data_IF_630706956464
#
_entry.id   IF_630706956464
#
_cell.length_a   1.000
_cell.length_b   1.000
_cell.length_c   1.000
_cell.angle_alpha   90.00
_cell.angle_beta   90.00
_cell.angle_gamma   90.00
#
_symmetry.space_group_name_H-M   'P 1'
#
loop_
_entity.id
_entity.type
_entity.pdbx_description
1 polymer ?
#
# COMPACT_ATOMS: atom_id res chain seq x y z
N UNK A 1 -9.70 -4.66 2.58
CA UNK A 1 -8.73 -3.56 2.54
C UNK A 1 -7.55 -3.57 4.07
N UNK A 2 -8.18 -3.91 4.79
CA UNK A 2 -7.51 -3.77 6.57
C UNK A 2 -6.70 -4.96 6.03
N UNK A 3 -6.54 -5.80 5.49
CA UNK A 3 -5.86 -6.95 5.43
C UNK A 3 -4.16 -6.76 4.64
N UNK A 4 -4.20 -5.62 3.69
CA UNK A 4 -3.15 -5.36 2.66
C UNK A 4 -2.02 -4.39 3.69
N UNK A 5 -3.13 -3.58 4.14
CA UNK A 5 -2.09 -2.31 4.82
C UNK A 5 -1.47 -2.97 5.98
N UNK A 6 -2.48 -3.53 6.93
CA UNK A 6 -1.88 -4.55 7.68
C UNK A 6 -0.74 -5.43 7.32
N UNK A 7 -0.38 -6.23 5.95
CA UNK A 7 0.74 -6.33 5.53
C UNK A 7 1.68 -5.68 5.29
N UNK A 8 1.63 -4.42 4.63
CA UNK A 8 2.72 -3.51 3.94
C UNK A 8 3.07 -2.78 5.45
N UNK A 9 2.37 -2.95 6.63
CA UNK A 9 2.88 -1.98 7.75
C UNK A 9 3.77 -3.14 8.25
N UNK A 10 3.24 -4.50 8.49
CA UNK A 10 4.06 -5.99 9.08
C UNK A 10 5.17 -5.76 8.30
N UNK A 11 5.44 -6.07 6.93
CA UNK A 11 6.15 -6.77 5.99
C UNK A 11 6.55 -5.75 5.21
N UNK A 12 7.66 -5.75 4.98
CA UNK A 12 8.50 -4.69 4.08
C UNK A 12 8.47 -5.22 2.75
N UNK A 13 8.61 -6.57 2.65
CA UNK A 13 8.48 -7.20 0.92
C UNK A 13 7.13 -6.73 0.50
N UNK A 14 5.92 -6.32 1.63
CA UNK A 14 4.87 -5.48 0.56
C UNK A 14 4.88 -4.19 -0.02
N UNK A 15 6.22 -3.62 0.53
CA UNK A 15 6.30 -2.35 0.00
C UNK A 15 7.55 -2.38 -0.99
N UNK A 16 7.38 -3.18 -1.71
CA UNK A 16 8.60 -3.45 -3.19
C UNK A 16 7.37 -4.28 -4.43
N UNK A 17 6.08 -4.46 -3.60
CA UNK A 17 5.89 -5.30 -5.15
C UNK A 17 4.43 -4.22 -5.56
N UNK A 18 4.60 -4.44 -6.99
CA UNK A 18 3.48 -3.49 -7.62
C UNK A 18 1.84 -3.53 -7.17
N UNK A 19 1.65 -2.22 -7.28
CA UNK A 19 0.21 -2.29 -6.79
C UNK A 19 -0.78 -3.01 -7.67
N UNK A 20 -0.61 -3.61 -8.74
CA UNK A 20 -1.38 -4.38 -9.41
C UNK A 20 -1.62 -5.26 -8.56
N UNK A 21 -0.72 -6.10 -8.37
CA UNK A 21 -0.37 -7.59 -7.26
C UNK A 21 -1.13 -7.20 -6.40
N UNK A 22 -1.60 -5.88 -5.45
CA UNK A 22 -1.63 -5.84 -4.74
C UNK A 22 -3.25 -5.63 -4.35
N UNK A 23 -3.92 -5.13 -5.61
CA UNK A 23 -4.98 -5.16 -6.28
C UNK A 23 -5.54 -6.42 -5.82
N UNK A 24 -4.98 -7.58 -7.05
CA UNK A 24 -5.50 -8.57 -7.34
C UNK A 24 -5.41 -9.46 -6.35
N UNK A 25 -4.79 -9.11 -5.15
CA UNK A 25 -4.44 -10.07 -3.66
C UNK A 25 -5.92 -9.74 -2.89
N UNK A 26 -6.33 -8.35 -3.17
CA UNK A 26 -7.20 -7.87 -2.42
C UNK A 26 -8.82 -7.75 -2.78
N UNK A 27 -8.71 -9.18 -4.44
CA UNK A 27 -9.42 -9.56 -5.29
C UNK A 27 -10.40 -8.35 -5.82
N UNK A 28 -9.31 -7.00 -6.57
CA UNK A 28 -9.97 -6.00 -7.30
C UNK A 28 -9.46 -6.33 -8.77
N UNK A 29 -10.56 -6.05 -9.51
CA UNK A 29 -10.68 -6.46 -11.23
C UNK A 29 -9.56 -5.13 -11.84
N UNK A 30 -9.62 -4.25 -11.17
CA UNK A 30 -9.48 -2.48 -11.53
C UNK A 30 -8.51 -1.95 -10.65
N UNK A 31 -7.04 -1.65 -10.82
CA UNK A 31 -6.55 -0.62 -9.70
C UNK A 31 -6.87 0.24 -9.39
N UNK A 32 -7.39 0.97 -10.32
CA UNK A 32 -7.66 2.01 -9.76
C UNK A 32 -8.60 2.64 -9.00
N UNK A 33 -10.08 1.14 -9.33
CA UNK A 33 -10.72 0.51 -7.71
C UNK A 33 -10.31 0.39 -6.54
N UNK A 34 -9.19 -0.28 -6.49
CA UNK A 34 -7.87 -0.60 -5.42
C UNK A 34 -7.33 0.73 -4.54
N UNK A 35 -6.98 1.69 -5.74
CA UNK A 35 -6.33 3.07 -5.14
C UNK A 35 -7.48 3.55 -4.56
N UNK A 36 -8.60 3.94 -5.05
CA UNK A 36 -9.80 4.58 -4.64
C UNK A 36 -9.93 3.93 -3.46
N UNK A 37 -10.39 3.10 -2.70
CA UNK A 37 -10.47 2.27 -1.63
C UNK A 37 -9.41 2.14 -0.71
N UNK A 38 -8.40 2.03 -1.34
CA UNK A 38 -7.17 2.63 -0.23
C UNK A 38 -6.78 3.78 0.11
N UNK A 39 -7.26 5.02 -0.84
CA UNK A 39 -7.18 6.26 -0.61
C UNK A 39 -8.39 6.72 0.92
N UNK A 40 -9.60 6.14 0.15
CA UNK A 40 -10.33 6.46 1.10
C UNK A 40 -10.24 5.98 2.69
N UNK A 41 -9.50 4.92 2.88
CA UNK A 41 -9.32 4.00 4.05
C UNK A 41 -8.23 4.79 4.64
N UNK A 42 -7.19 5.02 3.87
CA UNK A 42 -5.51 5.26 4.41
C UNK A 42 -5.60 6.96 4.36
N UNK A 43 -6.15 7.73 3.65
CA UNK A 43 -6.28 9.15 3.39
C UNK A 43 -5.67 9.46 2.43
N UNK A 44 -4.50 8.69 1.80
CA UNK A 44 -3.15 8.70 1.02
C UNK A 44 -3.50 7.30 -0.41
N UNK A 45 -2.56 7.67 -1.26
CA UNK A 45 -2.69 6.42 -2.49
C UNK A 45 -1.47 5.78 -1.89
N UNK A 46 -1.74 3.99 -2.57
CA UNK A 46 -1.12 3.18 -1.57
C UNK A 46 0.66 3.67 -2.31
N UNK A 47 1.00 3.86 -3.46
CA UNK A 47 1.96 4.42 -3.74
C UNK A 47 2.81 5.37 -3.04
N UNK A 48 2.14 6.33 -2.35
CA UNK A 48 2.55 7.51 -1.78
C UNK A 48 2.59 6.58 0.28
N UNK A 49 1.59 6.19 0.37
CA UNK A 49 1.67 5.47 1.57
C UNK A 49 3.05 4.33 1.40
N UNK A 50 3.03 3.46 0.51
CA UNK A 50 4.07 2.79 1.01
C UNK A 50 5.75 3.66 0.72
N UNK A 51 5.85 4.40 0.11
CA UNK A 51 7.08 5.51 0.10
C UNK A 51 6.95 6.22 1.19
N UNK A 52 6.09 6.98 1.79
CA UNK A 52 6.37 7.31 3.80
C UNK A 52 6.64 6.28 4.51
N UNK A 53 6.11 5.28 4.55
CA UNK A 53 6.69 3.77 5.44
C UNK A 53 8.32 3.09 4.99
N UNK A 54 8.30 3.70 3.40
CA UNK A 54 10.04 3.31 3.01
C UNK A 54 10.83 4.28 3.66
N UNK A 55 10.52 5.94 3.33
CA UNK A 55 10.78 7.32 3.79
C UNK A 55 11.26 6.73 5.49
N UNK A 56 10.38 6.70 6.11
CA UNK A 56 10.66 6.80 7.76
C UNK A 56 11.73 5.37 7.96
N UNK A 57 12.28 5.08 7.27
CA UNK A 57 13.12 4.14 7.43
C UNK A 57 14.37 4.82 7.17
N UNK A 58 14.82 6.36 6.78
CA UNK A 58 16.21 7.26 6.19
C UNK A 58 15.95 8.19 7.14
N UNK A 59 15.12 8.32 7.72
CA UNK A 59 15.27 10.14 8.94
C UNK A 59 15.63 9.51 10.69
N UNK A 60 16.58 9.24 10.33
CA UNK A 60 17.03 9.44 11.47
C UNK A 60 18.90 10.59 10.95
N UNK A 61 18.58 11.93 11.20
CA UNK A 61 19.42 12.77 10.84
C UNK A 61 19.49 13.96 11.73
#
# INVERSE_FOLDING_TARGET
MNYIIGKIEKNKRYRTVKINYLADECGFRDVHTFIRSFKIRTGEVPTKYIQNLSSENSEEA
#
